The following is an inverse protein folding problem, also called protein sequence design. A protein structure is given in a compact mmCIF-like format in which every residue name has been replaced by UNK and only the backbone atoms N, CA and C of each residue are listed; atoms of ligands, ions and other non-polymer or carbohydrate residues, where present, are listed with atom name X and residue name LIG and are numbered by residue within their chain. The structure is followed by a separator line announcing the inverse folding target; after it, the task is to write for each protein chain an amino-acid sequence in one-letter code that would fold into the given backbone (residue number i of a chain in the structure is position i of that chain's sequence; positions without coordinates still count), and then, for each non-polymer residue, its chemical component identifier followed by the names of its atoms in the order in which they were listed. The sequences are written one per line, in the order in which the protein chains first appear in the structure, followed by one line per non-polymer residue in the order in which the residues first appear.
data_IF_737184062103
#
_entry.id   IF_737184062103
#
_cell.length_a   1.000
_cell.length_b   1.000
_cell.length_c   1.000
_cell.angle_alpha   90.00
_cell.angle_beta   90.00
_cell.angle_gamma   90.00
#
_symmetry.space_group_name_H-M   'P 1'
#
loop_
_entity.id
_entity.type
_entity.pdbx_description
1 polymer ?
#
# COMPACT_ATOMS: atom_id res chain seq x y z
N UNK A 1 2.43 -17.27 19.64
CA UNK A 1 2.55 -15.59 20.14
C UNK A 1 2.69 -14.80 19.05
N UNK A 2 4.10 -15.04 18.54
CA UNK A 2 4.62 -13.91 17.22
C UNK A 2 3.67 -13.79 16.04
N UNK A 3 3.04 -15.18 15.59
CA UNK A 3 1.97 -15.07 14.65
C UNK A 3 0.61 -13.88 14.85
N UNK A 4 0.40 -14.01 16.05
CA UNK A 4 -0.78 -13.18 16.67
C UNK A 4 -0.43 -12.05 16.77
N UNK A 5 0.70 -11.56 17.30
CA UNK A 5 1.38 -10.03 17.18
C UNK A 5 1.27 -9.60 15.65
N UNK A 6 1.75 -10.34 14.94
CA UNK A 6 1.86 -9.56 13.48
C UNK A 6 0.33 -9.59 13.08
N UNK A 7 -0.75 -10.43 13.06
CA UNK A 7 -1.99 -10.51 12.76
C UNK A 7 -2.73 -9.10 13.66
N UNK A 8 -2.38 -8.88 14.89
CA UNK A 8 -3.00 -7.44 15.82
C UNK A 8 -2.27 -6.36 14.99
N UNK A 9 -1.01 -6.33 14.63
CA UNK A 9 -0.28 -5.05 14.14
C UNK A 9 -0.65 -4.85 12.63
N UNK A 10 -1.54 -5.74 11.74
CA UNK A 10 -2.16 -5.30 10.24
C UNK A 10 -3.23 -5.44 10.69
N UNK A 11 -4.13 -5.78 11.62
CA UNK A 11 -5.18 -5.08 11.59
C UNK A 11 -5.59 -3.85 12.00
N UNK A 12 -4.24 -3.55 13.45
CA UNK A 12 -4.08 -2.29 13.86
C UNK A 12 -3.61 -0.80 12.50
N UNK A 13 -3.48 -1.72 11.52
CA UNK A 13 -2.83 -0.83 10.82
C UNK A 13 -3.66 -0.97 9.88
N UNK A 14 -4.95 -2.08 9.44
CA UNK A 14 -5.81 -1.32 8.29
C UNK A 14 -7.19 -0.77 8.60
N UNK A 15 -7.25 -0.73 10.41
CA UNK A 15 -8.07 0.11 10.80
C UNK A 15 -7.92 1.34 11.00
N UNK A 16 -6.76 1.70 11.36
CA UNK A 16 -5.74 2.75 11.61
C UNK A 16 -5.69 3.63 9.82
N UNK A 17 -5.83 3.16 8.74
CA UNK A 17 -5.80 3.89 7.39
C UNK A 17 -7.12 3.34 7.14
N UNK A 18 -8.21 2.44 7.25
CA UNK A 18 -9.37 3.29 6.79
C UNK A 18 -10.20 4.03 7.77
N UNK A 19 -9.74 4.46 9.05
CA UNK A 19 -10.05 5.29 9.63
C UNK A 19 -9.61 6.95 9.09
N UNK A 20 -8.32 7.13 8.85
CA UNK A 20 -7.85 7.89 8.21
C UNK A 20 -8.25 8.40 7.30
N UNK A 21 -8.48 7.48 6.16
CA UNK A 21 -9.60 8.07 4.70
C UNK A 21 -10.76 8.65 5.14
N UNK A 22 -11.44 7.84 6.05
CA UNK A 22 -12.66 8.67 6.47
C UNK A 22 -13.06 9.63 6.88
N UNK A 23 -11.43 10.10 7.44
CA UNK A 23 -11.15 11.59 8.30
C UNK A 23 -10.78 12.51 7.41
N UNK A 24 -10.42 12.04 5.87
CA UNK A 24 -9.67 12.83 4.90
C UNK A 24 -11.08 13.26 4.08
N UNK A 25 -12.33 12.39 4.43
CA UNK A 25 -13.51 13.25 3.80
C UNK A 25 -14.06 14.26 4.04
N UNK A 26 -13.53 15.19 5.26
CA UNK A 26 -14.14 15.93 5.90
C UNK A 26 -13.23 16.98 5.74
N UNK A 27 -13.10 18.73 5.91
CA UNK A 27 -11.66 19.43 5.33
C UNK A 27 -11.29 19.80 6.61
N UNK A 28 -12.15 19.71 8.12
CA UNK A 28 -11.76 20.29 9.14
C UNK A 28 -10.99 19.03 10.12
N UNK A 29 -10.76 17.80 9.61
CA UNK A 29 -10.46 16.40 9.84
C UNK A 29 -9.28 15.90 9.05
N UNK A 30 -9.08 16.65 7.58
CA UNK A 30 -8.42 15.94 6.50
C UNK A 30 -6.72 15.81 7.37
N UNK A 31 -6.47 16.75 7.93
CA UNK A 31 -4.92 16.59 8.26
C UNK A 31 -4.44 15.97 9.39
N UNK A 32 -5.26 15.41 10.09
CA UNK A 32 -5.34 14.49 11.23
C UNK A 32 -5.60 13.06 10.43
N UNK A 33 -6.60 12.78 9.56
CA UNK A 33 -6.74 11.60 8.76
C UNK A 33 -5.43 11.05 8.26
N UNK A 34 -4.83 12.14 7.43
CA UNK A 34 -3.43 11.85 6.85
C UNK A 34 -2.54 11.19 8.13
N UNK A 35 -2.09 12.24 9.23
CA UNK A 35 -1.65 11.16 10.28
C UNK A 35 -1.75 9.80 10.81
N UNK A 36 -3.02 10.14 10.99
CA UNK A 36 -3.85 8.08 11.28
C UNK A 36 -3.27 7.55 10.31
N UNK A 37 -3.59 7.78 8.72
CA UNK A 37 -3.43 6.61 7.71
C UNK A 37 -1.92 6.58 7.60
N UNK A 38 -0.99 7.54 7.90
CA UNK A 38 0.80 7.56 7.52
C UNK A 38 1.24 6.25 8.63
N UNK A 39 0.45 6.53 9.66
CA UNK A 39 0.83 5.84 11.28
C UNK A 39 0.55 4.54 10.54
N UNK A 40 -0.99 4.26 10.31
CA UNK A 40 -0.91 2.74 10.19
C UNK A 40 -0.52 2.29 8.97
N UNK A 41 0.13 3.38 7.63
CA UNK A 41 0.66 2.14 6.81
C UNK A 41 2.40 2.12 7.50
N UNK A 42 3.47 2.30 8.09
CA UNK A 42 4.18 2.69 8.72
C UNK A 42 4.09 1.35 9.84
N UNK A 43 3.33 1.10 10.92
CA UNK A 43 3.35 -0.07 11.34
C UNK A 43 2.98 -1.44 10.32
N UNK A 44 2.28 -1.20 9.01
CA UNK A 44 2.68 -2.23 8.11
C UNK A 44 3.81 -2.73 7.49
N UNK A 45 4.52 -1.25 7.19
CA UNK A 45 5.65 -1.75 7.02
C UNK A 45 6.57 -2.12 7.76
N UNK A 46 6.64 -1.75 8.90
CA UNK A 46 7.58 -2.55 10.22
C UNK A 46 7.48 -3.63 10.38
N UNK A 47 6.39 -3.97 10.33
CA UNK A 47 5.56 -5.49 10.15
C UNK A 47 6.10 -6.42 9.18
N UNK A 48 5.66 -5.81 7.82
CA UNK A 48 6.10 -6.62 7.02
C UNK A 48 7.84 -7.12 6.96
N UNK A 49 8.46 -5.95 6.94
CA UNK A 49 9.51 -6.06 7.16
C UNK A 49 10.89 -6.94 8.49
N UNK A 50 9.57 -6.75 9.74
CA UNK A 50 10.13 -7.81 10.69
C UNK A 50 9.73 -9.01 10.49
N UNK A 51 8.83 -9.62 9.41
CA UNK A 51 8.42 -11.13 9.09
C UNK A 51 9.73 -11.11 8.32
N UNK A 52 10.11 -10.69 7.06
CA UNK A 52 10.56 -11.04 5.74
C UNK A 52 12.42 -11.56 6.31
N UNK A 53 11.73 -12.93 6.68
CA UNK A 53 12.95 -13.47 6.62
C UNK A 53 14.03 -13.64 5.62
N UNK A 54 13.78 -13.52 3.89
CA UNK A 54 13.96 -13.05 2.71
C UNK A 54 14.21 -12.21 2.00
N UNK A 55 13.68 -10.87 2.63
CA UNK A 55 13.57 -9.63 2.25
C UNK A 55 14.66 -8.97 1.90
N UNK A 56 15.31 -8.56 0.92
CA UNK A 56 16.54 -7.76 0.63
C UNK A 56 15.93 -6.41 0.63
N UNK A 57 16.68 -6.26 2.23
CA UNK A 57 16.45 -5.20 2.63
C UNK A 57 16.90 -4.10 2.10
N UNK A 58 17.92 -4.15 1.41
CA UNK A 58 18.58 -2.76 0.31
C UNK A 58 18.00 -2.70 -0.55
N UNK A 59 17.07 -3.33 -1.04
CA UNK A 59 16.27 -2.82 -2.66
C UNK A 59 14.99 -2.46 -1.80
N UNK A 60 14.65 -2.74 -1.21
CA UNK A 60 13.29 -2.28 -0.33
C UNK A 60 13.63 -0.70 0.22
N UNK A 61 14.95 -0.59 1.22
CA UNK A 61 15.20 0.79 1.45
C UNK A 61 15.30 1.54 0.36
N UNK A 62 15.94 1.47 -0.94
CA UNK A 62 16.24 1.82 -2.13
C UNK A 62 15.03 2.24 -2.62
N UNK A 63 13.92 1.94 -2.69
CA UNK A 63 12.80 1.93 -3.64
C UNK A 63 12.05 2.74 -2.51
N UNK A 64 11.60 2.81 -1.72
CA UNK A 64 11.09 3.64 -0.62
C UNK A 64 12.04 5.12 -0.37
N UNK A 65 13.32 5.03 -0.53
CA UNK A 65 13.98 6.46 -0.78
C UNK A 65 13.38 7.08 -2.22
N UNK A 66 13.70 5.95 -3.45
CA UNK A 66 13.33 6.78 -4.45
C UNK A 66 12.07 7.53 -4.66
N UNK A 67 10.81 6.13 -3.94
CA UNK A 67 9.26 7.22 -4.22
C UNK A 67 9.17 7.53 -3.12
N UNK A 68 10.02 8.36 -2.12
CA UNK A 68 9.71 9.49 -0.96
C UNK A 68 10.24 10.31 -1.94
N UNK A 69 11.29 10.58 -2.29
CA UNK A 69 11.60 11.95 -3.05
C UNK A 69 10.28 12.08 -4.47
N UNK A 70 10.20 11.59 -5.27
CA UNK A 70 9.26 11.54 -6.50
C UNK A 70 7.70 12.17 -5.76
N UNK A 71 7.63 11.51 -4.75
CA UNK A 71 6.45 11.36 -4.14
C UNK A 71 6.08 13.19 -3.39
N UNK A 72 7.53 13.69 -2.70
CA UNK A 72 7.17 14.64 -1.90
C UNK A 72 7.85 15.55 -3.15
N UNK A 73 8.42 15.57 -4.01
CA UNK A 73 8.40 16.84 -5.20
C UNK A 73 6.90 16.64 -5.58
N UNK A 74 6.27 16.19 -5.88
CA UNK A 74 5.16 16.10 -6.66
C UNK A 74 4.29 16.72 -5.69
N UNK A 75 3.82 16.25 -4.52
CA UNK A 75 3.42 16.93 -3.55
C UNK A 75 3.53 18.66 -2.95
N UNK A 76 4.53 18.91 -3.36
CA UNK A 76 4.83 20.29 -2.91
C UNK A 76 4.99 20.73 -4.10
N UNK A 77 4.89 20.37 -5.29
CA UNK A 77 4.95 20.92 -6.89
C UNK A 77 3.54 21.24 -7.26
N UNK A 78 2.54 20.52 -6.38
CA UNK A 78 1.39 20.67 -7.52
C UNK A 78 0.23 21.50 -6.70
N UNK A 79 -0.24 22.43 -7.37
CA UNK A 79 -1.28 23.82 -7.81
C UNK A 79 -2.72 23.18 -7.06
N UNK A 80 -3.41 23.83 -5.92
CA UNK A 80 -4.52 23.23 -5.40
C UNK A 80 -5.54 22.91 -6.64
N UNK A 81 -5.66 23.27 -7.87
CA UNK A 81 -6.70 23.20 -9.17
C UNK A 81 -6.09 21.66 -9.50
N UNK A 82 -4.78 21.00 -9.78
CA UNK A 82 -4.54 19.62 -9.80
C UNK A 82 -4.77 18.75 -8.84
N UNK A 83 -4.63 19.30 -7.51
CA UNK A 83 -4.82 18.24 -6.43
C UNK A 83 -5.68 16.44 -6.75
N UNK A 84 -6.99 16.88 -7.30
CA UNK A 84 -7.38 15.96 -7.93
C UNK A 84 -6.82 14.72 -9.39
N UNK A 85 -6.01 15.39 -9.97
CA UNK A 85 -5.28 14.82 -10.81
C UNK A 85 -4.12 13.65 -10.04
N UNK A 86 -3.15 14.69 -8.74
CA UNK A 86 -2.38 13.97 -8.60
C UNK A 86 -2.94 12.40 -7.75
N UNK A 87 -4.30 12.85 -6.95
CA UNK A 87 -4.45 11.77 -6.36
C UNK A 87 -5.13 10.68 -7.01
N UNK A 88 -5.37 10.93 -8.02
CA UNK A 88 -6.06 10.01 -9.37
C UNK A 88 -4.64 9.26 -9.94
N UNK A 89 -3.25 10.04 -9.72
CA UNK A 89 -2.05 9.33 -9.94
C UNK A 89 -1.49 8.45 -9.14
N UNK A 90 -1.68 9.10 -8.08
CA UNK A 90 -1.27 8.47 -6.89
C UNK A 90 -1.95 6.90 -6.24
N UNK A 91 -3.37 6.79 -6.60
CA UNK A 91 -4.38 6.10 -6.88
C UNK A 91 -3.97 4.63 -8.30
N UNK A 92 -3.94 5.55 -9.13
CA UNK A 92 -3.39 4.51 -9.82
C UNK A 92 -2.11 3.70 -9.93
N UNK A 93 -0.81 4.48 -9.47
CA UNK A 93 0.48 4.11 -9.10
C UNK A 93 0.18 2.77 -7.41
N UNK A 94 -1.00 2.93 -6.44
CA UNK A 94 -1.18 2.11 -5.73
C UNK A 94 -1.76 0.97 -6.24
N UNK A 95 -2.75 1.07 -7.52
CA UNK A 95 -3.47 -0.08 -7.78
C UNK A 95 -2.29 -0.99 -8.55
N UNK A 96 -1.56 -0.70 -9.22
CA UNK A 96 -0.81 -1.03 -10.19
C UNK A 96 0.42 -1.54 -9.06
N UNK A 97 0.80 -1.33 -8.20
CA UNK A 97 1.65 -1.47 -6.70
C UNK A 97 1.54 -3.28 -6.54
N UNK A 98 0.02 -3.08 -6.00
CA UNK A 98 -0.70 -4.16 -5.63
C UNK A 98 -0.95 -5.30 -6.75
N UNK A 99 -1.45 -5.17 -8.30
CA UNK A 99 -1.46 -6.02 -9.38
C UNK A 99 -0.10 -6.60 -9.26
N UNK A 100 1.28 -5.63 -9.08
CA UNK A 100 2.21 -6.58 -9.74
C UNK A 100 3.14 -7.29 -8.53
N UNK A 101 2.35 -6.86 -6.98
CA UNK A 101 2.49 -7.97 -6.13
C UNK A 101 2.08 -9.17 -6.30
N UNK A 102 1.04 -9.10 -6.74
CA UNK A 102 0.05 -10.41 -7.22
C UNK A 102 0.09 -10.94 -7.70
N UNK A 103 0.54 -10.60 -9.50
CA UNK A 103 1.04 -11.10 -10.00
C UNK A 103 2.47 -11.79 -9.90
N UNK A 104 3.15 -11.39 -9.25
CA UNK A 104 4.25 -12.45 -8.70
C UNK A 104 4.01 -13.03 -8.25
N UNK A 105 2.92 -13.48 -6.94
CA UNK A 105 2.61 -14.44 -6.38
C UNK A 105 2.11 -15.56 -6.89
N UNK A 106 1.19 -14.97 -8.00
CA UNK A 106 0.57 -15.94 -9.56
C UNK A 106 1.57 -16.39 -9.68
N UNK A 107 2.75 -15.86 -10.45
CA UNK A 107 4.17 -16.80 -11.18
C UNK A 107 4.41 -17.69 -9.71
N UNK A 108 5.05 -17.63 -9.07
CA UNK A 108 4.96 -18.18 -8.13
C UNK A 108 4.61 -19.66 -7.69
N UNK A 109 3.32 -19.29 -7.69
CA UNK A 109 2.01 -20.43 -7.75
C UNK A 109 2.34 -21.23 -8.65
N UNK A 110 2.35 -20.80 -9.79
CA UNK A 110 2.72 -21.99 -11.07
C UNK A 110 3.39 -22.76 -10.95
N UNK A 111 4.79 -22.16 -10.32
CA UNK A 111 5.90 -22.89 -10.78
C UNK A 111 6.08 -23.68 -9.66
N UNK A 112 5.37 -23.79 -8.65
CA UNK A 112 5.40 -24.67 -7.43
C UNK A 112 4.09 -25.32 -7.28
N UNK A 113 3.78 -25.67 -8.76
CA UNK A 113 2.74 -27.14 -9.41
C UNK A 113 1.94 -26.58 -7.66
N UNK A 114 1.34 -25.94 -7.40
CA UNK A 114 -0.06 -24.95 -6.79
C UNK A 114 -0.66 -24.66 -7.94
N UNK A 115 -2.39 -25.09 -8.01
CA UNK A 115 -3.29 -24.46 -8.35
C UNK A 115 -3.73 -23.16 -7.63
N UNK A 116 -3.70 -21.94 -8.60
CA UNK A 116 -3.77 -20.84 -7.77
C UNK A 116 -5.41 -20.51 -7.27
N UNK A 117 -5.17 -20.13 -6.03
CA UNK A 117 -6.34 -20.00 -5.08
C UNK A 117 -7.58 -18.78 -6.05
N UNK A 118 -8.73 -19.16 -5.89
CA UNK A 118 -9.55 -18.53 -6.09
C UNK A 118 -9.40 -16.62 -5.69
N UNK A 119 -9.06 -16.84 -4.63
CA UNK A 119 -8.61 -15.62 -4.18
C UNK A 119 -7.38 -14.69 -4.17
N UNK A 120 -6.67 -15.43 -4.70
CA UNK A 120 -5.14 -14.66 -5.51
C UNK A 120 -5.59 -14.12 -6.96
N UNK A 121 -6.49 -15.02 -7.43
CA UNK A 121 -7.24 -14.66 -8.78
C UNK A 121 -8.37 -13.07 -8.57
N UNK A 122 -8.72 -13.26 -7.94
CA UNK A 122 -10.13 -12.19 -7.06
C UNK A 122 -9.17 -10.92 -7.08
N UNK A 123 -7.94 -11.11 -6.52
CA UNK A 123 -6.96 -9.78 -5.46
C UNK A 123 -6.24 -9.45 -6.96
N UNK A 124 -6.17 -10.18 -7.97
CA UNK A 124 -5.51 -9.53 -9.34
C UNK A 124 -6.65 -9.20 -10.07
N UNK A 125 -7.23 -9.27 -10.04
CA UNK A 125 -8.30 -8.82 -10.77
C UNK A 125 -8.79 -7.14 -10.23
N UNK A 126 -9.08 -7.39 -8.74
CA UNK A 126 -9.78 -5.93 -7.94
C UNK A 126 -8.57 -5.37 -8.35
N UNK A 127 -7.00 -5.84 -8.30
CA UNK A 127 -5.78 -4.59 -8.06
C UNK A 127 -5.63 -4.01 -9.61
N UNK A 128 -6.22 -4.84 -10.77
CA UNK A 128 -6.33 -3.92 -11.70
C UNK A 128 -6.69 -3.32 -11.84
N UNK A 129 -8.06 -3.56 -11.36
CA UNK A 129 -9.69 -2.66 -11.85
C UNK A 129 -9.07 -1.51 -10.76
N UNK A 130 -8.37 -1.34 -9.84
CA UNK A 130 -7.61 0.01 -9.20
C UNK A 130 -7.09 1.03 -10.29
N UNK A 131 -6.40 0.08 -10.91
CA UNK A 131 -5.44 1.30 -11.96
C UNK A 131 -6.69 1.76 -12.98
N UNK A 132 -7.37 1.57 -13.02
CA UNK A 132 -8.56 2.43 -14.01
C UNK A 132 -9.26 3.46 -13.36
N UNK A 133 -9.09 3.64 -12.03
CA UNK A 133 -10.04 4.90 -11.25
C UNK A 133 -9.05 5.76 -11.63
#
# INVERSE_FOLDING_TARGET
MKELFIDIAYLVSAVSFIYGLKMLSHPKTARNGNIIASVGMLIAIITTVYLGTNLDFSKILIAMVIGSIIGSFFAIRVEMTQMPQLVAIFNGFGGAASALVASAEFFKTLTTTQEPTVFLILTITLSLSLIHI
#
